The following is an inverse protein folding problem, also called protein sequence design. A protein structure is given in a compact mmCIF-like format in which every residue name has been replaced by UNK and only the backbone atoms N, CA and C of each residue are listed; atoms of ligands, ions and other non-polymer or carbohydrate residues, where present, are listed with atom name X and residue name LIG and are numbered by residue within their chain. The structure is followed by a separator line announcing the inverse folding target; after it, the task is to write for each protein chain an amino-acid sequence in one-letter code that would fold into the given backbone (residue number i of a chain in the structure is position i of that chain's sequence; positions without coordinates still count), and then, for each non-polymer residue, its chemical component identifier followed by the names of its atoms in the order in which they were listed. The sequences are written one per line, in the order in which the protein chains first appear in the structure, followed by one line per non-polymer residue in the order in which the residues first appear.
data_IF_679986972972
#
_entry.id   IF_679986972972
#
_cell.length_a   1.000
_cell.length_b   1.000
_cell.length_c   1.000
_cell.angle_alpha   90.00
_cell.angle_beta   90.00
_cell.angle_gamma   90.00
#
_symmetry.space_group_name_H-M   'P 1'
#
loop_
_entity.id
_entity.type
_entity.pdbx_description
1 polymer ?
#
# COMPACT_ATOMS: atom_id res chain seq x y z
N UNK A 1 -50.23 -49.42 -22.77
CA UNK A 1 -49.16 -50.54 -23.54
C UNK A 1 -48.01 -50.08 -22.31
N UNK A 2 -47.52 -51.28 -21.80
CA UNK A 2 -46.54 -50.85 -21.21
C UNK A 2 -45.19 -50.28 -21.36
N UNK A 3 -44.78 -50.15 -22.89
CA UNK A 3 -43.40 -49.79 -23.78
C UNK A 3 -43.99 -48.50 -23.49
N UNK A 4 -44.95 -47.58 -23.45
CA UNK A 4 -45.48 -46.17 -23.60
C UNK A 4 -44.89 -45.73 -22.23
N UNK A 5 -45.76 -46.44 -21.38
CA UNK A 5 -45.30 -45.91 -19.47
C UNK A 5 -43.87 -45.66 -19.20
N UNK A 6 -43.21 -47.26 -20.09
CA UNK A 6 -41.49 -47.17 -19.58
C UNK A 6 -40.76 -45.67 -20.46
N UNK A 7 -41.47 -45.74 -21.35
CA UNK A 7 -40.62 -44.43 -22.22
C UNK A 7 -41.36 -42.98 -21.91
N UNK A 8 -42.58 -42.79 -21.21
CA UNK A 8 -42.28 -41.63 -20.10
C UNK A 8 -41.82 -41.53 -19.25
N UNK A 9 -41.94 -42.14 -18.10
CA UNK A 9 -41.12 -42.52 -17.15
C UNK A 9 -39.29 -42.05 -17.14
N UNK A 10 -38.86 -42.95 -18.30
CA UNK A 10 -37.60 -42.37 -19.26
C UNK A 10 -37.72 -41.43 -19.47
N UNK A 11 -38.47 -40.75 -19.61
CA UNK A 11 -38.23 -39.16 -20.12
C UNK A 11 -38.68 -37.91 -19.05
N UNK A 12 -39.25 -38.80 -18.15
CA UNK A 12 -39.30 -37.65 -16.77
C UNK A 12 -38.14 -37.86 -15.62
N UNK A 13 -37.51 -38.79 -15.88
CA UNK A 13 -36.45 -38.94 -15.09
C UNK A 13 -35.14 -38.77 -15.83
N UNK A 14 -34.94 -38.43 -16.88
CA UNK A 14 -34.10 -37.51 -18.01
C UNK A 14 -34.06 -36.18 -17.57
N UNK A 15 -35.79 -35.49 -17.95
CA UNK A 15 -36.06 -34.59 -17.12
C UNK A 15 -35.85 -33.45 -16.50
N UNK A 16 -35.95 -34.48 -15.24
CA UNK A 16 -35.38 -34.49 -13.92
C UNK A 16 -33.91 -34.26 -13.50
N UNK A 17 -33.30 -35.13 -14.43
CA UNK A 17 -31.50 -35.19 -14.46
C UNK A 17 -30.95 -33.86 -15.07
N UNK A 18 -31.84 -33.76 -16.02
CA UNK A 18 -31.27 -32.01 -17.04
C UNK A 18 -32.07 -31.15 -15.91
N UNK A 19 -33.05 -31.18 -15.48
CA UNK A 19 -33.10 -29.77 -14.80
C UNK A 19 -32.14 -29.57 -13.14
N UNK A 20 -31.83 -30.59 -12.98
CA UNK A 20 -30.70 -30.33 -11.66
C UNK A 20 -29.45 -30.04 -11.85
N UNK A 21 -28.93 -30.64 -13.48
CA UNK A 21 -27.66 -30.39 -13.94
C UNK A 21 -27.96 -29.08 -14.16
N UNK A 22 -28.92 -28.32 -15.11
CA UNK A 22 -29.11 -26.98 -15.28
C UNK A 22 -29.42 -25.82 -14.46
N UNK A 23 -29.63 -26.32 -13.34
CA UNK A 23 -29.84 -25.84 -11.77
C UNK A 23 -28.28 -25.60 -11.12
N UNK A 24 -27.74 -27.30 -10.86
CA UNK A 24 -26.33 -26.83 -10.35
C UNK A 24 -25.47 -25.62 -11.09
N UNK A 25 -25.75 -25.96 -12.54
CA UNK A 25 -24.71 -25.14 -13.21
C UNK A 25 -25.14 -23.57 -13.03
N UNK A 26 -26.65 -22.67 -12.92
CA UNK A 26 -26.89 -21.86 -12.63
C UNK A 26 -26.31 -21.45 -11.33
N UNK A 27 -26.05 -22.11 -10.22
CA UNK A 27 -26.23 -22.25 -8.76
C UNK A 27 -24.03 -21.60 -9.11
N UNK A 28 -23.34 -22.84 -9.77
CA UNK A 28 -21.72 -22.64 -9.95
C UNK A 28 -21.35 -21.05 -10.75
N UNK A 29 -22.18 -20.69 -11.67
CA UNK A 29 -22.31 -19.31 -12.28
C UNK A 29 -22.83 -18.14 -11.34
N UNK A 30 -23.83 -18.37 -10.46
CA UNK A 30 -23.64 -17.38 -9.61
C UNK A 30 -22.80 -16.97 -8.56
N UNK A 31 -21.65 -17.89 -8.30
CA UNK A 31 -20.78 -17.91 -7.42
C UNK A 31 -19.85 -17.70 -7.98
N UNK A 32 -19.80 -18.11 -9.45
CA UNK A 32 -18.12 -17.38 -9.93
C UNK A 32 -18.60 -15.70 -10.17
N UNK A 33 -19.63 -15.38 -10.64
CA UNK A 33 -20.22 -14.37 -10.68
C UNK A 33 -19.75 -13.61 -9.12
N UNK A 34 -20.23 -13.66 -8.10
CA UNK A 34 -20.57 -13.16 -6.58
C UNK A 34 -19.00 -13.17 -6.31
N UNK A 35 -18.16 -14.24 -6.89
CA UNK A 35 -16.77 -13.73 -6.49
C UNK A 35 -15.99 -12.65 -7.34
N UNK A 36 -16.35 -13.33 -8.93
CA UNK A 36 -15.64 -11.80 -9.60
C UNK A 36 -15.80 -10.44 -8.92
N UNK A 37 -17.64 -10.54 -8.96
CA UNK A 37 -17.78 -8.77 -8.04
C UNK A 37 -16.84 -8.60 -6.55
N UNK A 38 -16.52 -9.94 -5.79
CA UNK A 38 -16.27 -9.11 -4.94
C UNK A 38 -14.45 -8.85 -5.50
N UNK A 39 -14.02 -10.18 -6.54
CA UNK A 39 -12.45 -9.31 -6.75
C UNK A 39 -12.65 -7.90 -7.24
N UNK A 40 -13.13 -7.72 -7.85
CA UNK A 40 -13.53 -6.31 -8.44
C UNK A 40 -13.46 -5.44 -7.48
N UNK A 41 -13.78 -5.58 -6.43
CA UNK A 41 -14.15 -4.24 -5.20
C UNK A 41 -12.43 -4.62 -4.67
N UNK A 42 -12.30 -5.60 -4.32
CA UNK A 42 -10.83 -5.96 -4.19
C UNK A 42 -9.72 -5.22 -4.74
N UNK A 43 -9.76 -5.24 -6.15
CA UNK A 43 -8.76 -5.02 -7.12
C UNK A 43 -9.08 -3.10 -6.46
N UNK A 44 -9.88 -2.55 -6.79
CA UNK A 44 -10.13 -1.36 -6.97
C UNK A 44 -9.65 -0.50 -5.47
N UNK A 45 -10.10 -1.29 -4.24
CA UNK A 45 -9.46 -0.63 -3.25
C UNK A 45 -7.78 -1.07 -3.34
N UNK A 46 -7.17 -2.13 -3.57
CA UNK A 46 -6.03 -2.29 -3.78
C UNK A 46 -5.49 -0.90 -4.69
N UNK A 47 -5.88 -0.80 -5.70
CA UNK A 47 -5.85 0.29 -6.70
C UNK A 47 -5.50 1.58 -5.82
N UNK A 48 -6.74 1.94 -4.73
CA UNK A 48 -6.83 2.98 -4.27
C UNK A 48 -5.99 3.19 -3.18
N UNK A 49 -5.60 2.20 -2.69
CA UNK A 49 -4.51 2.21 -1.80
C UNK A 49 -3.20 2.07 -1.90
N UNK A 50 -3.22 1.45 -3.63
CA UNK A 50 -1.92 1.68 -3.60
C UNK A 50 -1.47 2.97 -4.21
N UNK A 51 -2.52 3.86 -4.41
CA UNK A 51 -2.12 5.30 -5.35
C UNK A 51 -1.89 6.25 -4.24
N UNK A 52 -2.65 5.86 -2.73
CA UNK A 52 -2.14 6.61 -1.28
C UNK A 52 -0.62 6.42 -1.47
N UNK A 53 -0.33 5.43 -1.20
CA UNK A 53 1.16 4.73 -0.81
C UNK A 53 1.88 5.47 -1.84
N UNK A 54 1.95 5.52 -2.59
CA UNK A 54 2.66 5.92 -3.39
C UNK A 54 2.76 7.78 -3.68
N UNK A 55 1.51 8.14 -3.32
CA UNK A 55 1.79 9.49 -2.92
C UNK A 55 2.33 9.56 -1.54
N UNK A 56 2.25 9.01 -0.68
CA UNK A 56 2.49 8.93 1.09
C UNK A 56 4.33 9.10 0.41
N UNK A 57 4.96 8.24 -0.34
CA UNK A 57 6.16 7.53 -0.43
C UNK A 57 6.77 9.26 -0.83
N UNK A 58 5.96 9.74 -2.31
CA UNK A 58 6.55 10.42 -2.91
C UNK A 58 6.65 11.78 -1.74
N UNK A 59 5.64 12.15 -1.10
CA UNK A 59 6.01 13.08 -0.04
C UNK A 59 7.18 12.75 1.34
N UNK A 60 7.41 11.77 1.51
CA UNK A 60 8.58 11.44 2.20
C UNK A 60 9.74 11.39 1.43
N UNK A 61 9.83 10.46 0.29
CA UNK A 61 11.15 10.92 -0.16
C UNK A 61 11.09 12.72 -0.36
N UNK A 62 10.63 13.71 -0.70
CA UNK A 62 10.13 14.88 -0.60
C UNK A 62 11.36 15.32 0.55
N UNK A 63 10.71 15.10 1.85
CA UNK A 63 10.82 15.72 2.78
C UNK A 63 12.14 14.99 3.34
N UNK A 64 12.79 13.48 2.79
CA UNK A 64 13.68 13.12 3.04
C UNK A 64 15.07 14.11 2.64
N UNK A 65 14.52 14.19 0.73
CA UNK A 65 15.52 15.37 0.58
C UNK A 65 15.61 16.76 1.22
N UNK A 66 14.65 17.50 1.67
CA UNK A 66 14.64 18.64 2.53
C UNK A 66 15.53 18.54 3.91
N UNK A 67 15.40 17.47 4.46
CA UNK A 67 15.95 17.16 5.33
C UNK A 67 17.48 16.92 5.32
N UNK A 68 17.94 16.29 4.05
CA UNK A 68 19.35 15.98 3.62
C UNK A 68 19.70 17.16 3.09
N UNK A 69 19.15 18.18 2.25
CA UNK A 69 19.43 19.88 2.46
C UNK A 69 19.84 20.44 3.67
N UNK A 70 19.02 20.15 4.79
CA UNK A 70 19.29 21.16 5.68
C UNK A 70 20.42 20.39 6.64
N UNK A 71 20.52 19.05 6.37
CA UNK A 71 21.49 18.77 7.99
C UNK A 71 23.22 19.07 6.52
N UNK A 72 23.14 19.39 4.92
CA UNK A 72 24.15 19.34 4.47
C UNK A 72 24.81 20.97 4.31
N UNK A 73 23.98 21.83 5.11
CA UNK A 73 23.70 23.31 4.96
C UNK A 73 24.06 23.47 6.65
N UNK A 74 23.70 22.75 7.59
CA UNK A 74 24.08 22.55 8.80
C UNK A 74 25.75 22.42 8.99
N UNK A 75 26.26 20.89 8.51
CA UNK A 75 27.19 20.24 8.03
C UNK A 75 27.96 21.58 7.43
N UNK A 76 27.76 22.22 6.44
CA UNK A 76 28.72 23.29 5.40
C UNK A 76 28.38 24.67 6.23
N UNK A 77 27.40 24.86 7.63
CA UNK A 77 27.47 25.90 8.04
C UNK A 77 28.96 26.31 8.33
N UNK A 78 29.25 27.75 7.76
CA UNK A 78 30.77 27.54 8.15
C UNK A 78 30.67 27.42 9.52
N UNK A 79 31.98 27.17 9.94
CA UNK A 79 32.15 26.69 11.07
C UNK A 79 32.51 28.18 11.74
N UNK A 80 32.72 29.21 11.39
CA UNK A 80 32.49 30.78 11.87
C UNK A 80 31.63 30.99 12.90
N UNK A 81 30.24 30.44 12.67
CA UNK A 81 29.82 30.57 14.47
C UNK A 81 30.13 29.77 15.11
N UNK A 82 29.95 28.60 15.05
CA UNK A 82 31.07 27.99 16.02
C UNK A 82 32.04 28.09 16.61
N UNK A 83 33.05 28.30 15.70
CA UNK A 83 34.29 29.33 15.90
C UNK A 83 34.28 30.31 16.61
N UNK A 84 33.26 31.23 16.14
CA UNK A 84 33.35 32.44 16.97
C UNK A 84 32.99 32.45 18.73
N UNK A 85 31.89 31.46 18.67
CA UNK A 85 31.14 31.09 20.08
C UNK A 85 32.96 30.61 21.33
N UNK A 86 33.33 29.63 20.42
CA UNK A 86 34.62 29.08 20.81
C UNK A 86 35.90 29.96 20.91
N UNK A 87 36.09 30.65 19.84
CA UNK A 87 37.00 31.82 19.92
C UNK A 87 37.33 32.71 20.78
N UNK A 88 35.55 32.88 21.12
CA UNK A 88 35.53 34.12 22.08
C UNK A 88 35.66 33.52 23.19
N UNK A 89 35.58 32.68 23.71
CA UNK A 89 35.64 31.46 25.09
C UNK A 89 37.29 31.65 25.16
N UNK A 90 38.31 30.73 23.82
CA UNK A 90 39.25 31.02 23.77
C UNK A 90 40.33 31.89 24.10
N UNK A 91 39.41 33.26 23.77
CA UNK A 91 40.08 34.40 23.96
C UNK A 91 40.21 35.24 25.35
N UNK A 92 39.07 34.92 25.71
CA UNK A 92 38.60 34.89 27.23
C UNK A 92 39.52 33.96 28.28
N UNK A 93 40.16 33.27 27.70
CA UNK A 93 40.98 32.39 28.58
C UNK A 93 42.43 32.54 27.89
N UNK A 94 42.54 33.49 27.03
CA UNK A 94 44.07 33.67 26.63
C UNK A 94 44.66 34.90 26.99
N UNK A 95 43.23 35.63 27.41
CA UNK A 95 43.54 37.16 27.99
C UNK A 95 43.51 37.05 29.30
N UNK A 96 43.21 36.00 29.85
CA UNK A 96 43.17 35.67 31.46
C UNK A 96 44.28 35.13 31.54
N UNK A 97 44.86 34.00 30.76
CA UNK A 97 46.57 33.98 30.80
C UNK A 97 47.62 34.80 30.59
N UNK A 98 47.05 35.78 29.64
CA UNK A 98 48.26 36.56 29.72
C UNK A 98 47.97 37.48 30.40
N UNK A 99 46.83 38.13 31.48
CA UNK A 99 47.28 38.91 32.16
C UNK A 99 47.69 38.23 33.71
N UNK A 100 48.05 36.98 33.51
CA UNK A 100 48.49 36.57 34.91
C UNK A 100 50.06 36.30 34.42
N UNK A 101 50.22 36.16 32.94
CA UNK A 101 51.88 36.68 32.82
C UNK A 101 52.03 38.22 33.21
#
# INVERSE_FOLDING_TARGET
MPTDDLNIEAKLNFSKRLGGLIKGHQQEMQQVLDENEDLQMLVEQLLKENATLKSQLAEEKTKNTQLQTEIEQLRNRPVHTNTYIENEYINQQHNYSKTNQ
#
